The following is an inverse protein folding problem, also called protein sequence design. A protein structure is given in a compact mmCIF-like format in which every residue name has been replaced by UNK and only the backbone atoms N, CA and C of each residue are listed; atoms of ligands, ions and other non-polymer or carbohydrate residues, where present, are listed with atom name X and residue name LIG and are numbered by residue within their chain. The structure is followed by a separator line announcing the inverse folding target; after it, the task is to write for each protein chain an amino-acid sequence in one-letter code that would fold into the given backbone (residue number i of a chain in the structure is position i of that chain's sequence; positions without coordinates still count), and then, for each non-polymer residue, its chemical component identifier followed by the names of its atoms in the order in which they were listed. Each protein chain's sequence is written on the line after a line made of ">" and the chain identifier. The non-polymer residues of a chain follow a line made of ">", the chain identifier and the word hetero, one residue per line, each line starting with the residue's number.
data_IF_060346535207
#
_entry.id   IF_060346535207
#
_cell.length_a   1.000
_cell.length_b   1.000
_cell.length_c   1.000
_cell.angle_alpha   90.00
_cell.angle_beta   90.00
_cell.angle_gamma   90.00
#
_symmetry.space_group_name_H-M   'P 1'
#
loop_
_entity.id
_entity.type
_entity.pdbx_description
1 polymer ?
#
# COMPACT_ATOMS: atom_id res chain seq x y z
N UNK A 1 3.49 -2.17 20.87
CA UNK A 1 3.45 -2.21 19.45
C UNK A 1 2.34 -2.90 18.80
N UNK A 2 1.98 -2.50 17.30
CA UNK A 2 1.27 -3.00 16.97
C UNK A 2 1.25 -3.88 15.58
N UNK A 3 1.03 -4.80 15.89
CA UNK A 3 1.13 -5.50 14.74
C UNK A 3 -0.27 -5.38 14.13
N UNK A 4 0.28 -5.37 12.15
CA UNK A 4 -1.07 -5.62 11.41
C UNK A 4 -0.42 -6.30 10.39
N UNK A 5 -1.92 -7.10 9.76
CA UNK A 5 -2.42 -7.95 8.56
C UNK A 5 -3.28 -7.28 7.56
N UNK A 6 -2.60 -7.19 6.37
CA UNK A 6 -3.18 -6.46 5.40
C UNK A 6 -3.34 -7.00 4.41
N UNK A 7 -4.53 -6.96 3.81
CA UNK A 7 -4.96 -7.85 2.67
C UNK A 7 -5.48 -6.71 1.53
N UNK A 8 -5.19 -6.09 0.31
CA UNK A 8 -5.63 -5.41 -0.30
C UNK A 8 -5.79 -6.17 -1.96
N UNK A 9 -6.84 -6.00 -2.71
CA UNK A 9 -7.08 -6.53 -4.11
C UNK A 9 -7.76 -5.75 -4.65
N UNK A 10 -7.00 -5.79 -5.90
CA UNK A 10 -6.99 -4.86 -7.33
C UNK A 10 -7.67 -5.51 -8.42
N UNK A 11 -8.59 -5.39 -8.70
CA UNK A 11 -9.08 -6.27 -9.85
C UNK A 11 -9.11 -4.91 -11.18
N UNK A 12 -9.12 -5.24 -12.54
CA UNK A 12 -9.34 -4.21 -13.53
C UNK A 12 -10.65 -4.66 -13.96
N UNK A 13 -11.43 -3.82 -14.33
CA UNK A 13 -13.10 -4.60 -14.48
C UNK A 13 -12.90 -4.59 -16.16
N UNK A 14 -12.04 -4.11 -17.03
CA UNK A 14 -12.49 -4.67 -18.72
C UNK A 14 -11.70 -5.58 -19.16
N UNK A 15 -10.39 -6.05 -18.23
CA UNK A 15 -9.61 -7.22 -18.56
C UNK A 15 -9.56 -8.31 -17.24
N UNK A 16 -8.96 -9.36 -17.38
CA UNK A 16 -8.71 -10.60 -16.39
C UNK A 16 -7.98 -10.16 -14.87
N UNK A 17 -6.55 -9.29 -15.25
CA UNK A 17 -5.80 -9.26 -14.21
C UNK A 17 -6.76 -9.04 -13.29
N UNK A 18 -6.07 -9.46 -11.97
CA UNK A 18 -5.98 -9.34 -10.51
C UNK A 18 -4.91 -9.40 -9.44
N UNK A 19 -4.69 -8.78 -8.30
CA UNK A 19 -3.68 -9.15 -7.55
C UNK A 19 -4.28 -8.83 -6.01
N UNK A 20 -4.33 -10.52 -5.45
CA UNK A 20 -4.46 -10.13 -4.10
C UNK A 20 -3.02 -10.13 -3.74
N UNK A 21 -2.66 -8.91 -2.70
CA UNK A 21 -1.16 -8.49 -1.53
C UNK A 21 -1.75 -9.15 -0.54
N UNK A 22 -0.87 -9.93 0.03
CA UNK A 22 -1.09 -9.95 1.77
C UNK A 22 0.13 -9.38 2.22
N UNK A 23 0.20 -8.51 3.28
CA UNK A 23 1.33 -8.02 3.72
C UNK A 23 1.05 -8.14 5.41
N UNK A 24 2.17 -8.59 6.00
CA UNK A 24 2.60 -8.23 7.74
C UNK A 24 3.64 -7.10 7.90
N UNK A 25 3.15 -6.34 8.95
CA UNK A 25 4.13 -5.84 9.69
C UNK A 25 3.66 -5.72 10.52
N UNK A 26 5.33 -5.21 11.74
CA UNK A 26 5.35 -5.28 12.97
C UNK A 26 6.80 -4.41 13.32
N UNK A 27 6.89 -4.32 14.35
CA UNK A 27 7.97 -2.90 14.80
C UNK A 27 8.95 -4.04 15.38
N UNK A 28 10.17 -3.15 14.93
CA UNK A 28 11.36 -4.02 15.42
C UNK A 28 12.08 -3.43 16.41
N UNK A 29 11.57 -3.31 17.46
CA UNK A 29 12.55 -3.02 18.64
C UNK A 29 11.54 -1.19 19.45
N UNK A 30 11.17 -1.08 18.43
CA UNK A 30 10.43 0.09 18.56
C UNK A 30 9.34 0.72 17.32
N UNK A 31 8.35 1.69 17.14
CA UNK A 31 7.49 2.07 16.79
C UNK A 31 7.98 3.19 15.31
N UNK A 32 9.21 3.63 15.70
CA UNK A 32 9.82 4.03 14.39
C UNK A 32 10.48 2.92 13.31
N UNK A 33 10.59 2.14 14.01
CA UNK A 33 11.16 0.91 13.09
C UNK A 33 10.46 0.02 12.89
N UNK A 34 10.15 -0.08 11.62
CA UNK A 34 9.24 -1.48 11.15
C UNK A 34 9.92 -2.09 9.94
N UNK A 35 9.48 -3.36 10.49
CA UNK A 35 9.62 -4.60 9.24
C UNK A 35 8.83 -5.20 8.51
N UNK A 36 8.29 -5.49 7.59
CA UNK A 36 7.20 -5.81 6.87
C UNK A 36 7.76 -6.90 5.85
N UNK A 37 6.42 -7.79 5.44
CA UNK A 37 6.76 -8.69 3.92
C UNK A 37 5.20 -8.51 2.83
N UNK A 38 5.49 -8.86 2.34
CA UNK A 38 4.16 -8.44 1.06
C UNK A 38 4.77 -9.88 0.01
N UNK A 39 3.41 -10.21 0.08
CA UNK A 39 3.07 -12.04 -0.78
C UNK A 39 1.95 -11.23 -1.91
N UNK A 40 2.43 -11.04 -3.06
CA UNK A 40 1.10 -11.14 -4.13
C UNK A 40 0.50 -12.59 -4.47
N UNK A 41 -0.80 -12.21 -4.33
CA UNK A 41 -1.40 -13.78 -5.35
C UNK A 41 -1.77 -13.20 -6.56
N UNK A 42 -1.89 -13.29 -7.59
CA UNK A 42 -2.34 -12.77 -8.89
C UNK A 42 -2.69 -13.45 -10.07
N UNK A 43 -3.62 -12.86 -11.01
CA UNK A 43 -3.66 -13.90 -12.27
C UNK A 43 -3.28 -12.35 -13.36
N UNK A 44 -2.17 -13.18 -14.30
CA UNK A 44 -1.80 -12.38 -15.50
C UNK A 44 -2.39 -13.10 -16.87
N UNK A 45 -2.88 -12.85 -16.99
CA UNK A 45 -3.60 -13.09 -18.57
C UNK A 45 -4.51 -14.24 -18.17
N UNK A 46 -3.79 -16.14 -19.09
CA UNK A 46 -4.41 -17.29 -18.35
C UNK A 46 -3.76 -17.57 -17.20
N UNK A 47 -2.79 -17.50 -16.23
CA UNK A 47 -1.91 -17.74 -15.41
C UNK A 47 -2.39 -17.05 -14.61
N UNK A 48 -2.53 -18.26 -12.90
CA UNK A 48 -2.39 -17.23 -11.51
C UNK A 48 -1.60 -17.94 -10.77
N UNK A 49 -0.98 -17.59 -9.63
CA UNK A 49 -0.20 -18.24 -8.53
C UNK A 49 0.46 -17.08 -8.50
N UNK A 50 1.59 -17.20 -7.15
CA UNK A 50 2.06 -15.90 -6.50
C UNK A 50 3.27 -15.41 -7.50
N UNK A 51 3.24 -13.94 -7.03
CA UNK A 51 4.35 -13.20 -7.67
C UNK A 51 5.19 -12.72 -7.10
N UNK A 52 6.07 -11.66 -7.05
CA UNK A 52 7.42 -11.69 -6.76
C UNK A 52 7.17 -11.33 -4.94
N UNK A 53 7.54 -12.02 -3.99
CA UNK A 53 7.54 -11.30 -2.40
C UNK A 53 8.32 -10.05 -2.44
N UNK A 54 7.84 -9.54 -1.36
CA UNK A 54 8.66 -8.70 -1.00
C UNK A 54 9.34 -7.79 0.42
N UNK A 55 10.19 -7.72 0.98
CA UNK A 55 10.65 -7.61 2.19
C UNK A 55 10.92 -6.18 2.82
N UNK A 56 10.30 -5.41 3.35
CA UNK A 56 10.45 -4.24 3.38
C UNK A 56 11.02 -3.24 4.76
N UNK A 57 11.45 -2.44 4.83
CA UNK A 57 11.95 -2.12 6.11
C UNK A 57 11.45 -0.47 6.17
N UNK A 58 10.66 0.48 6.99
CA UNK A 58 10.72 1.46 7.13
C UNK A 58 10.79 1.94 8.44
N UNK A 59 11.54 3.28 8.38
CA UNK A 59 11.98 3.93 9.55
C UNK A 59 11.19 5.71 9.55
N UNK A 60 10.34 5.68 10.89
CA UNK A 60 9.30 6.46 10.89
C UNK A 60 10.90 7.96 11.49
N UNK A 61 11.28 8.84 10.29
CA UNK A 61 12.27 9.76 10.57
C UNK A 61 11.38 11.14 11.08
N UNK A 62 10.31 11.40 10.34
CA UNK A 62 9.73 12.53 11.42
C UNK A 62 8.32 11.91 12.49
N UNK A 63 7.89 12.07 13.53
CA UNK A 63 6.82 11.12 14.27
C UNK A 63 5.44 11.34 13.58
N UNK A 64 4.77 10.42 13.81
CA UNK A 64 3.25 9.81 13.18
C UNK A 64 2.50 10.97 13.76
N UNK A 65 2.50 11.73 14.73
CA UNK A 65 1.66 12.86 15.44
C UNK A 65 2.56 14.20 15.18
N UNK A 66 3.40 14.14 14.15
CA UNK A 66 3.93 15.53 14.32
C UNK A 66 2.64 15.93 12.70
N UNK A 67 2.41 17.78 12.99
CA UNK A 67 1.52 18.22 11.64
C UNK A 67 1.87 17.91 10.43
N UNK A 68 3.28 17.61 9.93
CA UNK A 68 4.17 16.70 8.95
C UNK A 68 5.07 15.12 9.15
N UNK A 69 4.65 14.70 8.83
CA UNK A 69 5.19 13.01 9.50
C UNK A 69 6.05 12.71 7.80
N UNK A 70 7.18 12.02 8.19
CA UNK A 70 7.89 11.43 7.04
C UNK A 70 8.76 10.05 7.36
N UNK A 71 8.38 9.08 6.64
CA UNK A 71 8.46 7.75 7.19
C UNK A 71 8.91 6.80 5.90
N UNK A 72 10.62 7.25 5.30
CA UNK A 72 10.79 6.53 4.01
C UNK A 72 11.01 4.72 4.52
N UNK A 73 10.79 4.25 3.29
CA UNK A 73 10.21 2.69 3.48
C UNK A 73 11.61 1.93 2.13
N UNK A 74 12.44 0.86 2.35
CA UNK A 74 13.27 0.35 1.75
C UNK A 74 12.70 -0.98 1.41
N UNK A 75 12.61 -1.43 0.27
CA UNK A 75 12.21 -2.88 -0.06
C UNK A 75 13.04 -3.95 -1.29
N UNK A 76 12.98 -5.34 -0.94
CA UNK A 76 14.01 -5.88 -1.45
C UNK A 76 12.64 -6.92 -1.86
N UNK A 77 12.61 -7.00 -3.68
CA UNK A 77 12.12 -7.31 -4.26
C UNK A 77 12.62 -8.69 -4.43
N UNK A 78 12.13 -10.14 -4.24
CA UNK A 78 12.44 -11.37 -4.21
C UNK A 78 12.10 -12.18 -5.60
N UNK A 79 12.43 -12.97 -6.29
CA UNK A 79 11.74 -13.47 -7.68
C UNK A 79 11.13 -14.71 -7.03
N UNK A 80 10.33 -14.58 -6.63
CA UNK A 80 9.50 -16.45 -6.49
C UNK A 80 8.53 -15.93 -7.03
N UNK A 81 8.29 -15.23 -7.93
CA UNK A 81 7.00 -15.43 -8.97
C UNK A 81 7.50 -15.98 -10.14
N UNK A 82 6.76 -17.08 -10.69
CA UNK A 82 7.13 -17.20 -12.26
C UNK A 82 7.43 -16.55 -13.76
N UNK A 83 8.54 -16.09 -13.84
CA UNK A 83 8.30 -15.17 -14.79
C UNK A 83 8.19 -15.37 -16.36
N UNK A 84 8.10 -16.93 -16.52
CA UNK A 84 7.61 -17.51 -17.72
C UNK A 84 6.03 -17.59 -17.84
N UNK A 85 5.11 -17.16 -16.74
CA UNK A 85 4.32 -17.29 -16.64
C UNK A 85 3.74 -15.66 -17.03
N UNK A 86 4.34 -14.75 -16.44
CA UNK A 86 4.21 -13.17 -16.35
C UNK A 86 3.58 -13.43 -14.91
N UNK A 87 4.10 -13.88 -13.55
CA UNK A 87 4.13 -14.06 -12.42
C UNK A 87 5.25 -12.94 -11.76
N UNK A 88 5.84 -12.75 -12.21
CA UNK A 88 7.19 -12.27 -11.36
C UNK A 88 7.88 -12.17 -12.52
N UNK A 89 9.33 -10.94 -12.43
CA UNK A 89 10.20 -10.46 -12.98
C UNK A 89 11.18 -11.19 -13.25
N UNK A 90 11.41 -11.94 -12.43
CA UNK A 90 12.75 -13.11 -12.93
C UNK A 90 13.98 -12.54 -12.11
N UNK A 91 14.09 -11.29 -11.40
CA UNK A 91 15.22 -10.92 -10.90
C UNK A 91 14.92 -10.19 -9.82
N UNK A 92 15.96 -10.04 -9.08
CA UNK A 92 16.60 -9.60 -7.72
C UNK A 92 15.60 -7.59 -7.88
N UNK A 93 14.76 -7.07 -7.23
CA UNK A 93 14.82 -5.46 -7.08
C UNK A 93 14.81 -4.79 -6.09
N UNK A 94 15.37 -3.56 -6.25
CA UNK A 94 14.95 -2.90 -4.86
C UNK A 94 13.77 -1.68 -5.06
N UNK A 95 13.05 -1.41 -3.66
CA UNK A 95 12.60 -0.22 -4.08
C UNK A 95 12.39 0.94 -3.35
N UNK A 96 12.53 2.01 -2.90
CA UNK A 96 12.88 3.65 -2.81
C UNK A 96 11.66 3.94 -2.34
N UNK A 97 10.58 4.07 -1.05
CA UNK A 97 9.23 4.88 -1.06
C UNK A 97 9.50 6.14 -0.23
N UNK A 98 9.10 7.42 -0.22
CA UNK A 98 9.30 8.60 0.72
C UNK A 98 8.38 8.91 0.96
N UNK A 99 6.65 8.20 1.66
CA UNK A 99 5.95 9.07 2.45
C UNK A 99 5.97 9.89 3.11
N UNK A 100 5.08 11.07 3.05
CA UNK A 100 4.66 12.04 3.13
C UNK A 100 3.57 11.81 3.97
N UNK A 101 2.76 12.11 5.33
CA UNK A 101 1.80 12.66 5.65
C UNK A 101 1.21 14.03 6.47
N UNK A 102 0.33 14.51 5.63
CA UNK A 102 0.27 16.11 6.53
C UNK A 102 -1.15 16.20 6.91
N UNK A 103 -1.13 16.88 8.14
CA UNK A 103 -2.35 17.07 8.88
C UNK A 103 -2.70 18.45 8.88
N UNK A 104 -4.04 18.53 7.87
CA UNK A 104 -4.79 20.04 6.94
C UNK A 104 -5.53 20.40 8.03
N UNK A 105 -5.59 20.57 9.59
CA UNK A 105 -6.53 20.98 9.94
C UNK A 105 -7.05 19.78 10.97
N UNK A 106 -8.73 19.91 11.57
CA UNK A 106 -9.32 19.09 12.59
C UNK A 106 -9.48 17.73 11.73
N UNK A 107 -10.34 17.71 10.13
CA UNK A 107 -11.09 16.53 10.12
C UNK A 107 -10.28 16.36 8.07
N UNK A 108 -8.66 16.83 7.78
CA UNK A 108 -8.04 16.60 6.86
C UNK A 108 -6.94 16.05 6.76
N UNK A 109 -6.26 15.10 6.60
CA UNK A 109 -5.13 14.30 6.04
C UNK A 109 -5.17 14.50 4.69
N UNK A 110 -3.72 14.67 4.62
CA UNK A 110 -3.35 14.36 3.32
C UNK A 110 -2.22 13.34 2.77
N UNK A 111 -1.94 12.41 2.10
CA UNK A 111 -0.75 11.86 1.91
C UNK A 111 -0.07 11.66 0.63
N UNK A 112 1.46 12.18 0.78
CA UNK A 112 2.21 12.37 -0.71
C UNK A 112 3.07 10.93 -0.62
N UNK A 113 3.59 10.66 -1.71
CA UNK A 113 4.48 9.69 -1.92
C UNK A 113 5.37 9.84 -2.99
N UNK A 114 6.66 9.28 -3.49
CA UNK A 114 7.52 9.28 -4.21
C UNK A 114 8.29 8.11 -3.97
N UNK A 115 8.36 7.37 -5.75
CA UNK A 115 8.92 5.98 -5.28
C UNK A 115 9.68 5.82 -6.48
N UNK A 116 10.45 4.59 -6.34
CA UNK A 116 11.39 4.37 -7.60
C UNK A 116 11.94 2.90 -7.10
N UNK A 117 11.53 2.08 -8.09
CA UNK A 117 11.63 0.75 -7.88
C UNK A 117 12.47 0.38 -9.69
N UNK A 118 13.39 0.07 -8.89
CA UNK A 118 14.75 -0.92 -9.85
C UNK A 118 14.68 -2.21 -10.16
N UNK A 119 14.31 -2.62 -10.99
CA UNK A 119 14.97 -4.28 -11.60
C UNK A 119 15.85 -3.90 -12.50
N UNK A 120 16.20 -5.14 -13.08
CA UNK A 120 17.40 -5.02 -14.34
C UNK A 120 16.30 -4.43 -15.46
N UNK A 121 16.95 -3.84 -16.16
CA UNK A 121 15.97 -3.08 -17.63
C UNK A 121 14.66 -2.62 -17.99
N UNK A 122 14.38 -2.12 -16.25
CA UNK A 122 13.06 -1.54 -16.00
C UNK A 122 13.28 -0.95 -14.23
N UNK A 123 13.17 0.35 -14.68
CA UNK A 123 13.07 1.58 -13.64
C UNK A 123 11.66 1.90 -13.17
N UNK A 124 10.31 1.79 -12.52
CA UNK A 124 9.30 2.43 -12.23
C UNK A 124 9.47 3.62 -11.32
N UNK A 125 9.29 4.51 -12.13
CA UNK A 125 9.15 6.11 -11.10
C UNK A 125 7.37 6.00 -10.78
N UNK A 126 6.92 6.25 -9.10
CA UNK A 126 5.82 6.28 -8.61
C UNK A 126 5.57 7.70 -8.17
N UNK A 127 4.57 8.97 -8.25
CA UNK A 127 4.01 9.33 -7.64
C UNK A 127 2.43 9.57 -7.25
N UNK A 128 2.15 9.66 -6.14
CA UNK A 128 1.14 9.51 -5.63
C UNK A 128 0.60 10.56 -4.46
N UNK A 129 -0.52 10.60 -4.37
CA UNK A 129 -0.78 12.21 -3.78
C UNK A 129 -2.47 11.66 -3.14
N UNK A 130 -2.93 11.83 -1.77
CA UNK A 130 -4.39 11.29 -1.48
C UNK A 130 -4.39 12.21 -0.39
N UNK A 131 -5.76 12.38 -0.23
CA UNK A 131 -6.82 13.34 0.20
C UNK A 131 -7.61 12.79 1.05
N UNK A 132 -7.99 12.68 2.53
CA UNK A 132 -8.45 12.05 3.23
C UNK A 132 -9.41 12.81 4.39
N UNK A 133 -10.95 13.31 4.37
CA UNK A 133 -11.67 13.55 4.72
C UNK A 133 -12.26 12.72 6.24
N UNK A 134 -12.13 12.74 7.02
CA UNK A 134 -12.02 12.17 8.82
C UNK A 134 -13.94 12.88 8.55
N UNK A 135 -14.78 12.20 8.34
CA UNK A 135 -16.09 12.65 8.41
C UNK A 135 -16.87 12.02 9.27
N UNK A 136 -15.88 11.11 10.24
CA UNK A 136 -16.27 10.84 11.72
C UNK A 136 -14.66 9.87 12.22
N UNK A 137 -14.90 9.46 13.73
CA UNK A 137 -13.83 8.36 14.40
C UNK A 137 -14.08 7.44 13.35
N UNK A 138 -14.56 7.11 12.90
CA UNK A 138 -14.55 5.40 12.28
C UNK A 138 -14.87 5.58 11.00
N UNK A 139 -15.15 6.40 10.26
CA UNK A 139 -15.50 6.51 8.53
C UNK A 139 -14.52 7.64 8.24
N UNK A 140 -13.79 7.14 7.05
CA UNK A 140 -13.26 8.47 5.79
C UNK A 140 -13.62 8.50 4.70
N UNK A 141 -13.35 9.49 3.95
CA UNK A 141 -13.70 9.35 2.44
C UNK A 141 -12.11 9.71 2.02
N UNK A 142 -12.18 9.05 0.77
CA UNK A 142 -10.43 8.84 0.61
C UNK A 142 -10.56 9.39 -1.26
N UNK A 143 -9.86 10.21 -1.23
CA UNK A 143 -9.43 10.51 -3.12
C UNK A 143 -8.08 10.26 -3.12
N UNK A 144 -7.38 9.53 -3.84
CA UNK A 144 -6.18 8.86 -4.31
C UNK A 144 -6.04 9.50 -5.61
N UNK A 145 -4.96 10.17 -6.58
CA UNK A 145 -4.06 10.00 -8.11
C UNK A 145 -2.60 9.13 -7.34
N UNK A 146 -2.39 8.44 -8.57
CA UNK A 146 -1.28 7.84 -8.75
C UNK A 146 -1.13 7.79 -9.49
N UNK A 147 0.25 8.18 -10.32
CA UNK A 147 1.34 8.33 -11.59
C UNK A 147 1.76 7.61 -11.73
N UNK A 148 2.13 6.62 -12.76
CA UNK A 148 3.28 5.49 -12.46
C UNK A 148 4.28 5.64 -14.13
N UNK A 149 5.12 5.67 -14.50
CA UNK A 149 6.10 5.98 -15.28
C UNK A 149 7.45 4.90 -15.61
N UNK A 150 7.43 4.22 -16.41
CA UNK A 150 8.45 3.13 -16.60
C UNK A 150 9.46 4.21 -17.64
N UNK A 151 11.07 3.25 -17.82
CA UNK A 151 12.02 3.64 -19.03
C UNK A 151 11.84 2.90 -19.99
N UNK A 152 10.71 1.88 -20.29
CA UNK A 152 10.31 1.32 -21.06
C UNK A 152 9.15 2.43 -21.54
N UNK A 153 8.93 3.64 -21.36
CA UNK A 153 8.01 4.19 -21.99
C UNK A 153 6.50 4.08 -21.24
N UNK A 154 6.29 2.78 -20.87
CA UNK A 154 4.95 2.85 -20.30
C UNK A 154 4.36 3.74 -19.00
N UNK A 155 3.45 4.15 -19.14
CA UNK A 155 2.66 5.15 -18.20
C UNK A 155 1.57 4.94 -17.84
N UNK A 156 0.93 4.89 -16.74
CA UNK A 156 -0.52 5.12 -16.11
C UNK A 156 -0.69 6.13 -15.03
N UNK A 157 -2.04 6.36 -15.24
CA UNK A 157 -2.36 7.58 -14.18
C UNK A 157 -3.83 7.33 -14.18
N UNK A 158 -4.38 6.72 -12.40
CA UNK A 158 -5.37 6.56 -11.96
C UNK A 158 -5.78 7.52 -11.02
N UNK A 159 -7.39 7.94 -10.72
CA UNK A 159 -7.29 8.13 -9.56
C UNK A 159 -8.78 7.59 -9.20
N UNK A 160 -8.56 7.36 -7.51
CA UNK A 160 -9.30 6.41 -7.40
C UNK A 160 -9.94 7.18 -5.96
N UNK A 161 -11.05 7.59 -5.76
CA UNK A 161 -12.07 7.87 -4.93
C UNK A 161 -13.04 6.32 -4.30
N UNK A 162 -13.40 6.47 -3.17
CA UNK A 162 -13.21 5.49 -1.88
C UNK A 162 -13.60 5.95 -0.88
N UNK A 163 -14.00 4.57 0.35
CA UNK A 163 -14.55 4.98 1.28
C UNK A 163 -13.00 3.95 2.49
N UNK A 164 -13.19 4.15 4.11
CA UNK A 164 -12.73 3.42 4.02
C UNK A 164 -13.27 3.60 5.63
N UNK A 165 -13.69 2.23 6.53
CA UNK A 165 -14.21 2.47 8.20
C UNK A 165 -13.32 1.45 9.26
N UNK A 166 -13.64 2.15 10.12
CA UNK A 166 -13.16 0.83 11.56
C UNK A 166 -13.72 0.65 12.12
N UNK A 167 -13.44 -0.37 12.51
CA UNK A 167 -14.40 -1.37 13.68
C UNK A 167 -13.30 -1.43 14.85
N UNK A 168 -13.55 -1.35 16.05
CA UNK A 168 -13.22 -1.39 17.15
C UNK A 168 -13.68 -2.28 18.04
N UNK A 169 -13.10 -3.49 18.38
CA UNK A 169 -13.75 -4.62 19.03
C UNK A 169 -12.83 -3.89 20.77
N UNK A 170 -13.95 -4.73 21.66
CA UNK A 170 -13.17 -4.72 23.28
C UNK A 170 -11.99 -5.09 23.47
N UNK A 171 -11.31 -6.30 22.82
CA UNK A 171 -10.25 -7.04 22.83
C UNK A 171 -9.35 -6.02 22.63
N UNK A 172 -9.25 -5.04 22.03
CA UNK A 172 -7.95 -3.85 21.34
C UNK A 172 -8.01 -4.11 20.05
N UNK A 173 -8.82 -5.25 19.24
CA UNK A 173 -8.63 -5.63 18.00
C UNK A 173 -9.24 -4.51 16.74
N UNK A 174 -8.82 -3.75 16.11
CA UNK A 174 -9.47 -3.29 15.10
C UNK A 174 -9.37 -3.95 13.83
N UNK A 175 -10.55 -3.78 13.36
CA UNK A 175 -10.72 -3.84 11.81
C UNK A 175 -11.07 -2.72 10.93
N UNK A 176 -10.24 -2.68 9.86
CA UNK A 176 -10.46 -1.86 8.76
C UNK A 176 -10.56 -1.94 7.23
N UNK A 177 -11.98 -2.33 7.05
CA UNK A 177 -12.20 -2.52 5.83
C UNK A 177 -12.25 -0.82 4.88
N UNK A 178 -12.06 -1.48 3.45
CA UNK A 178 -12.13 0.09 2.76
C UNK A 178 -12.17 -0.36 1.04
N UNK A 179 -12.87 0.78 0.27
CA UNK A 179 -13.81 0.45 -1.06
C UNK A 179 -13.27 1.61 -1.87
N UNK A 180 -12.31 1.55 -2.86
CA UNK A 180 -12.22 2.20 -3.44
C UNK A 180 -12.71 2.04 -5.63
N UNK A 181 -12.44 2.83 -5.98
CA UNK A 181 -13.34 2.56 -7.51
C UNK A 181 -11.92 3.42 -8.69
N UNK A 182 -11.24 3.09 -9.50
CA UNK A 182 -10.24 3.11 -10.42
C UNK A 182 -10.80 3.73 -11.43
N UNK A 183 -10.08 5.10 -11.55
CA UNK A 183 -10.40 5.47 -13.07
C UNK A 183 -9.34 5.94 -13.77
N UNK A 184 -8.80 5.08 -14.83
CA UNK A 184 -8.06 5.59 -15.78
C UNK A 184 -7.94 6.93 -16.42
N UNK A 185 -6.78 7.81 -16.12
CA UNK A 185 -6.78 9.09 -17.06
C UNK A 185 -5.95 9.56 -17.79
N UNK A 186 -5.91 10.10 -18.56
CA UNK A 186 -4.58 10.79 -19.57
C UNK A 186 -4.01 9.58 -20.29
N UNK A 187 -2.69 8.87 -20.00
CA UNK A 187 -2.30 7.85 -20.65
C UNK A 187 -3.56 6.15 -20.21
N UNK A 188 -4.27 6.26 -18.88
CA UNK A 188 -4.45 5.15 -18.73
C UNK A 188 -6.38 5.47 -19.59
N UNK A 189 -6.43 6.64 -19.86
CA UNK A 189 -8.15 6.95 -20.24
C UNK A 189 -8.60 5.64 -20.80
N UNK A 190 -9.82 5.48 -20.20
CA UNK A 190 -10.93 4.09 -20.11
C UNK A 190 -10.73 3.02 -19.45
N UNK A 191 -9.49 2.80 -18.49
CA UNK A 191 -9.07 1.54 -17.72
C UNK A 191 -10.18 1.90 -16.55
N UNK A 192 -10.87 0.99 -16.14
CA UNK A 192 -11.35 1.54 -14.65
C UNK A 192 -10.44 0.17 -13.65
N UNK A 193 -11.04 -0.14 -12.47
CA UNK A 193 -10.69 -0.96 -11.54
C UNK A 193 -11.51 -1.08 -10.23
N UNK A 194 -11.56 -1.90 -9.55
CA UNK A 194 -12.17 -2.10 -8.19
C UNK A 194 -10.98 -2.34 -7.36
N UNK A 195 -10.61 -1.76 -6.30
CA UNK A 195 -9.99 -2.53 -5.43
C UNK A 195 -11.00 -2.22 -3.81
N UNK A 196 -9.82 -3.07 -3.11
CA UNK A 196 -10.57 -3.71 -2.00
C UNK A 196 -9.63 -3.76 -0.93
N UNK A 197 -9.88 -3.06 0.22
CA UNK A 197 -8.68 -2.92 1.53
C UNK A 197 -9.12 -3.82 2.58
N UNK A 198 -8.34 -4.45 3.50
CA UNK A 198 -8.48 -5.02 4.75
C UNK A 198 -7.83 -4.78 5.40
N UNK A 199 -7.65 -4.47 6.22
CA UNK A 199 -6.34 -4.46 7.66
C UNK A 199 -7.23 -5.06 9.13
N UNK A 200 -6.15 -6.12 9.89
CA UNK A 200 -6.74 -6.11 10.88
C UNK A 200 -5.22 -5.86 12.02
N UNK A 201 -5.57 -4.74 12.95
CA UNK A 201 -4.66 -4.74 13.71
C UNK A 201 -4.88 -4.98 15.35
N UNK A 202 -3.64 -5.04 15.78
CA UNK A 202 -4.08 -5.77 17.06
C UNK A 202 -2.42 -5.24 17.89
N UNK A 203 -2.29 -5.10 19.27
CA UNK A 203 -1.02 -4.76 20.12
C UNK A 203 -0.11 -6.15 20.17
N UNK A 204 0.47 -5.82 19.89
CA UNK A 204 1.70 -6.75 20.00
C UNK A 204 1.81 -7.39 21.13
N UNK A 205 2.11 -6.04 21.94
CA UNK A 205 2.36 -6.11 23.56
C UNK A 205 1.48 -6.14 24.54
N UNK A 206 0.81 -6.74 25.40
CA UNK A 206 0.14 -7.01 26.68
C UNK A 206 0.54 -5.22 27.24
N UNK A 207 -0.30 -4.58 27.94
CA UNK A 207 0.29 -3.58 29.18
C UNK A 207 0.85 -4.08 29.78
N UNK A 208 1.96 -4.10 30.41
CA UNK A 208 2.49 -5.04 31.63
C UNK A 208 2.00 -4.30 32.53
N UNK A 209 0.69 -4.12 33.13
CA UNK A 209 -0.13 -3.70 34.43
C UNK A 209 1.17 -2.79 35.77
N UNK A 210 1.23 -1.66 35.51
CA UNK A 210 1.81 -0.95 36.65
C UNK A 210 1.51 -1.43 37.94
N UNK A 211 1.64 -2.16 38.52
CA UNK A 211 1.03 -2.17 39.73
C UNK A 211 1.83 -1.39 40.82
#
# INVERSE_FOLDING_TARGET
>A
GVVQHIGTWVRALQRSPWVFTFTQEWPLGSQAHQLSYSIPFQRASRYSGFGDAAINYRYQLVAADARVAFAPRLSLLIPTGSESRGLGNGNLGAQLNLPVSATLGSSVVSHWNAGVTAIPDVTTYTIGGSVIWLASPVFNIVCEALWLGQTNGERALVVNPGVRWAHNFASGLQIVPGVAYGIGVGPSRGEQSAFFYLSFEHRFQAESGRE
#
